data_IF_256405853705
#
_entry.id   IF_256405853705
#
_cell.length_a   1.000
_cell.length_b   1.000
_cell.length_c   1.000
_cell.angle_alpha   90.00
_cell.angle_beta   90.00
_cell.angle_gamma   90.00
#
_symmetry.space_group_name_H-M   'P 1'
#
loop_
_entity.id
_entity.type
_entity.pdbx_description
1 polymer ?
#
# COMPACT_ATOMS: atom_id res chain seq x y z
N UNK A 1 -7.21 26.06 46.30
CA UNK A 1 -6.19 24.22 45.26
C UNK A 1 -7.44 23.85 44.65
N UNK A 2 -8.70 23.76 44.86
CA UNK A 2 -9.86 23.31 43.74
C UNK A 2 -9.89 24.25 42.96
N UNK A 3 -10.38 25.34 42.91
CA UNK A 3 -10.15 26.23 41.32
C UNK A 3 -9.16 25.97 40.68
N UNK A 4 -8.08 26.32 41.23
CA UNK A 4 -6.76 25.53 39.81
C UNK A 4 -6.72 24.15 39.37
N UNK A 5 -6.82 23.54 39.75
CA UNK A 5 -7.32 21.89 39.66
C UNK A 5 -8.29 22.16 38.84
N UNK A 6 -9.50 22.89 38.57
CA UNK A 6 -10.52 22.82 38.08
C UNK A 6 -10.00 23.17 36.72
N UNK A 7 -9.30 24.43 36.73
CA UNK A 7 -8.73 25.13 35.39
C UNK A 7 -8.17 24.22 34.58
N UNK A 8 -7.27 23.76 35.51
CA UNK A 8 -6.04 22.60 34.78
C UNK A 8 -7.07 21.68 33.85
N UNK A 9 -8.16 21.35 34.61
CA UNK A 9 -8.69 19.90 34.04
C UNK A 9 -9.65 20.70 32.51
N UNK A 10 -9.78 21.62 32.84
CA UNK A 10 -10.86 22.70 31.54
C UNK A 10 -9.30 22.63 30.48
N UNK A 11 -8.28 23.02 30.80
CA UNK A 11 -7.30 23.17 29.77
C UNK A 11 -6.71 21.93 29.39
N UNK A 12 -6.69 20.84 29.33
CA UNK A 12 -6.60 19.04 29.59
C UNK A 12 -7.62 19.39 28.50
N UNK A 13 -8.84 18.90 28.65
CA UNK A 13 -9.79 18.81 28.02
C UNK A 13 -10.35 19.73 26.57
N UNK A 14 -9.91 20.87 26.54
CA UNK A 14 -9.62 21.76 25.30
C UNK A 14 -8.38 21.16 24.64
N UNK A 15 -7.44 20.65 25.15
CA UNK A 15 -6.21 20.38 24.44
C UNK A 15 -6.39 18.91 23.64
N UNK A 16 -7.57 17.84 24.23
CA UNK A 16 -7.75 16.75 23.14
C UNK A 16 -8.35 16.83 21.89
N UNK A 17 -9.22 18.00 21.82
CA UNK A 17 -10.49 18.19 20.61
C UNK A 17 -8.88 17.73 19.36
N UNK A 18 -7.91 18.21 19.33
CA UNK A 18 -7.19 18.67 17.97
C UNK A 18 -6.51 17.51 17.38
N UNK A 19 -7.09 16.39 17.53
CA UNK A 19 -6.63 14.95 17.38
C UNK A 19 -7.66 14.42 16.37
N UNK A 20 -8.43 15.06 16.25
CA UNK A 20 -9.41 14.16 15.28
C UNK A 20 -9.63 14.97 13.81
N UNK A 21 -8.92 16.05 14.01
CA UNK A 21 -8.94 16.73 12.16
C UNK A 21 -7.72 16.34 11.70
N UNK A 22 -7.86 15.53 10.73
CA UNK A 22 -7.17 15.45 9.61
C UNK A 22 -6.40 13.71 9.08
N UNK A 23 -6.92 13.26 9.37
CA UNK A 23 -7.60 11.59 8.44
C UNK A 23 -8.64 11.80 7.92
N UNK A 24 -8.39 12.97 7.10
CA UNK A 24 -9.99 13.24 6.39
C UNK A 24 -9.09 12.61 4.52
N UNK A 25 -9.58 11.31 4.46
CA UNK A 25 -9.37 11.09 2.88
C UNK A 25 -10.60 11.83 2.75
N UNK A 26 -10.00 12.81 1.68
CA UNK A 26 -11.12 13.40 0.97
C UNK A 26 -11.77 12.50 -0.03
N UNK A 27 -12.83 12.22 0.46
CA UNK A 27 -14.33 11.22 -0.36
C UNK A 27 -14.75 12.26 -0.75
N UNK A 28 -14.10 13.12 -2.15
CA UNK A 28 -14.75 14.05 -3.13
C UNK A 28 -16.35 12.86 -3.47
N UNK A 29 -17.06 13.08 -2.87
CA UNK A 29 -18.77 12.40 -3.25
C UNK A 29 -19.12 13.54 -4.22
N UNK A 30 -18.59 13.26 -5.77
CA UNK A 30 -18.81 14.78 -6.61
C UNK A 30 -17.58 14.91 -7.54
N UNK A 31 -17.27 13.70 -8.23
CA UNK A 31 -16.73 13.52 -9.30
C UNK A 31 -17.24 14.21 -10.83
N UNK A 32 -16.59 15.44 -10.98
CA UNK A 32 -16.88 15.60 -12.25
C UNK A 32 -17.65 14.69 -13.06
N UNK A 33 -19.41 14.73 -14.00
CA UNK A 33 -19.07 13.39 -14.49
C UNK A 33 -18.50 13.74 -16.23
N UNK A 34 -17.84 15.00 -16.28
CA UNK A 34 -16.86 14.67 -17.48
C UNK A 34 -15.33 14.42 -17.22
N UNK A 35 -15.40 14.16 -16.28
CA UNK A 35 -13.96 13.36 -15.41
C UNK A 35 -13.88 12.33 -15.49
N UNK A 36 -15.44 12.07 -15.56
CA UNK A 36 -15.69 9.78 -15.32
C UNK A 36 -15.80 9.76 -16.71
N UNK A 37 -16.29 10.74 -17.73
CA UNK A 37 -16.69 10.01 -18.99
C UNK A 37 -15.27 10.25 -19.69
N UNK A 38 -13.92 10.89 -19.29
CA UNK A 38 -12.79 10.70 -19.84
C UNK A 38 -11.88 9.76 -18.81
N UNK A 39 -12.63 9.16 -17.76
CA UNK A 39 -11.77 7.86 -17.19
C UNK A 39 -12.44 6.20 -18.20
N UNK A 40 -11.53 6.27 -19.24
CA UNK A 40 -11.58 5.35 -19.86
C UNK A 40 -12.15 3.99 -19.95
N UNK A 41 -13.31 3.69 -20.20
CA UNK A 41 -13.82 2.08 -19.82
C UNK A 41 -13.18 0.94 -20.10
N UNK A 42 -11.62 1.33 -20.56
CA UNK A 42 -10.55 0.34 -20.42
C UNK A 42 -9.88 0.71 -19.14
N UNK A 43 -9.39 -0.68 -18.54
CA UNK A 43 -8.88 -1.04 -17.69
C UNK A 43 -7.42 -0.31 -18.55
N UNK A 44 -6.31 -0.09 -17.40
CA UNK A 44 -4.76 -0.12 -17.75
C UNK A 44 -4.87 -0.53 -18.65
N UNK A 45 -4.13 0.05 -20.11
CA UNK A 45 -3.42 -0.82 -21.34
C UNK A 45 -2.68 0.30 -21.54
N UNK A 46 -1.28 -0.40 -21.80
CA UNK A 46 0.09 0.09 -22.30
C UNK A 46 1.05 -0.87 -23.17
N UNK A 47 0.83 0.24 -23.98
CA UNK A 47 1.57 -0.36 -24.86
C UNK A 47 3.24 0.02 -25.78
N UNK A 48 3.78 -1.11 -25.04
CA UNK A 48 5.55 -0.64 -25.14
C UNK A 48 6.32 -1.79 -26.11
N UNK A 49 5.43 -2.17 -27.34
CA UNK A 49 5.80 -3.26 -28.53
C UNK A 49 7.05 -2.37 -28.63
N UNK A 50 7.75 -3.84 -29.42
CA UNK A 50 8.82 -3.26 -30.71
C UNK A 50 8.21 -3.80 -32.10
N UNK A 51 8.23 -3.24 -32.76
CA UNK A 51 8.01 -3.53 -34.44
C UNK A 51 9.04 -4.75 -34.85
N UNK A 52 9.74 -4.58 -34.45
CA UNK A 52 11.42 -5.85 -34.56
C UNK A 52 11.30 -7.03 -34.11
N UNK A 53 10.53 -7.10 -32.80
CA UNK A 53 10.68 -7.85 -31.90
C UNK A 53 9.27 -8.86 -31.67
N UNK A 54 9.07 -9.86 -30.94
CA UNK A 54 8.58 -10.79 -30.51
C UNK A 54 7.95 -10.21 -29.77
N UNK A 55 6.12 -9.75 -29.52
CA UNK A 55 5.69 -9.28 -28.40
C UNK A 55 4.80 -10.22 -27.56
N UNK A 56 4.79 -10.14 -26.53
CA UNK A 56 4.12 -10.65 -25.14
C UNK A 56 3.10 -9.96 -24.73
N UNK A 57 2.01 -10.53 -23.79
CA UNK A 57 0.70 -9.57 -23.17
C UNK A 57 0.73 -10.43 -21.53
N UNK A 58 1.33 -9.32 -21.08
CA UNK A 58 1.44 -9.61 -19.36
C UNK A 58 0.74 -8.65 -18.45
N UNK A 59 0.03 -9.25 -17.45
CA UNK A 59 -0.46 -8.01 -16.68
C UNK A 59 0.01 -8.00 -15.35
N UNK A 60 -0.56 -6.77 -14.88
CA UNK A 60 0.49 -6.03 -12.98
C UNK A 60 -0.36 -5.43 -12.10
N UNK A 61 -0.36 -6.02 -11.15
CA UNK A 61 -1.60 -5.89 -10.22
C UNK A 61 -1.00 -5.41 -8.67
N UNK A 62 -1.29 -5.03 -8.22
CA UNK A 62 -1.60 -4.75 -6.60
C UNK A 62 -0.93 -2.92 -6.88
N UNK A 63 0.51 -2.89 -5.58
CA UNK A 63 0.67 -1.72 -5.42
C UNK A 63 2.03 -1.46 -6.37
N UNK A 64 1.42 -0.89 -7.26
CA UNK A 64 2.27 -0.04 -8.03
C UNK A 64 1.54 1.28 -8.73
N UNK A 65 2.40 2.11 -9.01
CA UNK A 65 1.63 3.56 -9.80
C UNK A 65 1.08 3.23 -11.32
N UNK A 66 1.22 2.54 -11.73
CA UNK A 66 0.10 2.06 -12.99
C UNK A 66 -0.24 0.76 -13.24
N UNK A 67 -1.03 0.35 -12.35
CA UNK A 67 -1.75 -0.95 -12.79
C UNK A 67 -2.33 -1.28 -14.39
N UNK A 68 -2.16 -2.13 -14.43
CA UNK A 68 -2.83 -2.79 -15.91
C UNK A 68 -2.27 -3.95 -16.60
N UNK A 69 -2.70 -4.38 -17.93
CA UNK A 69 -2.23 -4.96 -18.94
C UNK A 69 -1.14 -3.96 -19.70
N UNK A 70 -0.05 -4.74 -20.09
CA UNK A 70 1.11 -4.19 -20.82
C UNK A 70 1.38 -5.14 -21.86
N UNK A 71 1.30 -4.95 -22.94
CA UNK A 71 2.06 -4.93 -24.15
C UNK A 71 4.06 -4.65 -24.13
N UNK A 72 4.67 -6.03 -24.42
CA UNK A 72 5.80 -5.67 -24.29
C UNK A 72 6.68 -6.91 -25.00
N UNK A 73 7.97 -6.32 -25.51
CA UNK A 73 9.11 -7.31 -25.94
C UNK A 73 9.42 -8.71 -25.49
N UNK A 74 9.32 -9.56 -26.10
CA UNK A 74 9.49 -11.30 -24.95
C UNK A 74 11.17 -10.85 -24.60
N UNK A 75 11.90 -10.46 -24.73
CA UNK A 75 13.19 -9.93 -24.03
C UNK A 75 13.00 -9.38 -23.09
N UNK A 76 11.89 -8.44 -22.55
CA UNK A 76 11.97 -7.65 -21.37
C UNK A 76 12.01 -8.29 -20.01
N UNK A 77 12.76 -7.79 -19.06
CA UNK A 77 13.09 -8.33 -17.98
C UNK A 77 11.55 -8.11 -16.61
N UNK A 78 11.82 -8.61 -15.69
CA UNK A 78 10.27 -8.19 -14.66
C UNK A 78 10.54 -6.85 -14.03
N UNK A 79 12.65 -6.37 -14.23
CA UNK A 79 12.93 -4.91 -14.15
C UNK A 79 12.38 -4.15 -15.20
N UNK A 80 12.68 -4.59 -16.01
CA UNK A 80 12.05 -3.37 -17.00
C UNK A 80 10.40 -3.12 -16.97
N UNK A 81 9.85 -4.15 -17.02
CA UNK A 81 8.51 -4.12 -16.88
C UNK A 81 7.92 -3.55 -15.44
N UNK A 82 8.78 -3.51 -14.02
CA UNK A 82 8.78 -2.60 -12.89
C UNK A 82 8.93 -1.19 -13.34
N UNK A 83 9.99 -0.90 -14.11
CA UNK A 83 10.09 0.53 -14.72
C UNK A 83 9.28 1.05 -15.30
N UNK A 84 8.17 0.39 -16.16
CA UNK A 84 7.33 0.74 -16.93
C UNK A 84 5.80 0.71 -16.56
N UNK A 85 5.56 -0.02 -15.02
CA UNK A 85 4.93 0.49 -13.82
C UNK A 85 4.97 1.84 -13.29
N UNK A 86 6.10 2.48 -13.66
CA UNK A 86 6.50 3.67 -12.78
C UNK A 86 6.72 3.34 -11.48
N UNK A 87 7.61 2.12 -10.85
CA UNK A 87 8.43 1.76 -10.06
C UNK A 87 6.88 0.58 -8.99
N UNK A 88 7.70 0.45 -7.86
CA UNK A 88 6.83 0.00 -6.61
C UNK A 88 5.68 1.28 -6.31
N UNK A 89 4.88 1.51 -5.53
CA UNK A 89 4.60 2.38 -4.78
C UNK A 89 5.24 2.19 -3.40
N UNK A 90 5.02 3.08 -2.20
CA UNK A 90 5.59 3.02 -0.96
C UNK A 90 4.89 2.73 0.03
N UNK A 91 3.84 1.75 -0.31
CA UNK A 91 2.72 1.19 0.47
C UNK A 91 3.37 -0.45 -0.33
N UNK A 92 4.11 -1.10 -0.74
CA UNK A 92 4.17 -1.88 -1.17
C UNK A 92 5.24 -3.04 -0.48
N UNK A 93 5.05 -3.82 -0.27
CA UNK A 93 5.83 -5.20 0.08
C UNK A 93 6.78 -5.77 -0.67
N UNK A 94 7.72 -5.08 -0.78
CA UNK A 94 9.47 -5.79 -1.86
C UNK A 94 10.19 -6.88 -1.64
N UNK A 95 9.25 -7.16 -0.66
CA UNK A 95 10.73 -9.27 -0.09
C UNK A 95 9.91 -9.97 -1.00
N UNK A 96 8.69 -9.90 -1.17
CA UNK A 96 7.29 -11.06 -1.77
C UNK A 96 6.82 -10.65 -2.60
N UNK A 97 7.57 -10.19 -3.74
CA UNK A 97 6.53 -9.73 -5.28
C UNK A 97 6.75 -11.85 -5.96
N UNK A 98 5.75 -11.62 -6.56
CA UNK A 98 5.41 -12.72 -7.40
C UNK A 98 4.91 -12.82 -9.26
N UNK A 99 4.90 -13.62 -9.84
CA UNK A 99 4.65 -13.97 -10.89
C UNK A 99 3.89 -14.85 -10.47
N UNK A 100 2.55 -14.82 -10.80
CA UNK A 100 1.71 -15.79 -11.38
C UNK A 100 1.54 -16.05 -12.86
N UNK A 101 2.21 -17.43 -12.97
CA UNK A 101 2.19 -18.34 -14.41
C UNK A 101 1.28 -19.25 -14.60
N UNK A 102 0.75 -19.40 -15.51
CA UNK A 102 -0.30 -20.29 -16.01
C UNK A 102 0.18 -21.09 -17.27
N UNK A 103 0.61 -22.33 -16.92
CA UNK A 103 1.37 -22.89 -18.35
C UNK A 103 0.81 -24.41 -18.30
N UNK A 104 0.61 -24.82 -19.31
CA UNK A 104 -0.34 -26.10 -19.45
C UNK A 104 -1.16 -26.99 -18.61
N UNK A 105 -1.89 -25.77 -17.97
CA UNK A 105 -2.53 -26.03 -16.75
C UNK A 105 -2.27 -25.97 -15.37
N UNK A 106 -1.10 -25.60 -15.42
CA UNK A 106 -0.33 -25.71 -13.98
C UNK A 106 -0.31 -24.34 -13.41
N UNK A 107 -0.61 -24.21 -12.59
CA UNK A 107 -0.77 -22.56 -11.97
C UNK A 107 0.61 -22.93 -11.09
N UNK A 108 1.10 -22.10 -11.07
CA UNK A 108 2.75 -21.38 -10.82
C UNK A 108 3.02 -20.32 -9.62
N UNK A 109 3.74 -20.25 -8.92
CA UNK A 109 3.87 -18.80 -8.04
C UNK A 109 4.89 -19.01 -8.03
N UNK A 110 6.23 -18.15 -8.72
CA UNK A 110 7.50 -17.65 -8.59
C UNK A 110 7.68 -16.49 -8.16
N UNK A 111 8.23 -16.51 -6.72
CA UNK A 111 8.48 -15.51 -5.82
C UNK A 111 9.63 -15.19 -5.96
N UNK A 112 10.20 -13.66 -5.94
CA UNK A 112 11.25 -13.03 -6.73
C UNK A 112 10.77 -11.78 -5.95
N UNK A 113 12.41 -11.26 -5.13
CA UNK A 113 12.55 -10.34 -4.00
C UNK A 113 12.76 -8.97 -4.65
N UNK A 114 13.09 -7.72 -4.80
CA UNK A 114 12.92 -7.17 -5.00
C UNK A 114 14.43 -6.08 -4.68
N UNK A 115 14.15 -6.18 -3.49
CA UNK A 115 15.45 -5.59 -2.73
C UNK A 115 16.91 -6.54 -2.89
N UNK A 116 16.81 -7.45 -3.18
CA UNK A 116 17.96 -8.43 -4.04
C UNK A 116 18.58 -7.99 -5.57
N UNK A 117 17.91 -7.12 -6.17
CA UNK A 117 18.66 -6.05 -7.17
C UNK A 117 19.08 -4.78 -6.60
N UNK A 118 18.32 -3.90 -5.61
CA UNK A 118 18.87 -2.44 -5.00
C UNK A 118 19.60 -2.47 -4.61
N UNK A 119 19.50 -3.45 -3.25
CA UNK A 119 19.80 -3.76 -2.41
C UNK A 119 21.54 -3.88 -1.91
N UNK A 120 21.95 -5.54 -2.72
CA UNK A 120 22.75 -6.16 -3.03
C UNK A 120 24.04 -5.34 -3.01
N UNK A 121 25.10 -5.55 -1.83
CA UNK A 121 26.67 -4.60 -2.37
C UNK A 121 27.81 -5.36 -2.63
N UNK A 122 27.16 -6.73 -3.18
CA UNK A 122 28.22 -7.52 -4.47
C UNK A 122 27.71 -8.14 -5.62
N UNK A 123 28.08 -7.87 -6.82
CA UNK A 123 27.37 -8.38 -8.16
C UNK A 123 28.21 -9.36 -8.40
N UNK A 124 28.85 -10.05 -7.77
CA UNK A 124 29.60 -11.44 -7.48
C UNK A 124 28.49 -12.46 -7.08
N UNK A 125 27.30 -12.11 -6.67
CA UNK A 125 26.57 -13.30 -6.05
C UNK A 125 25.54 -14.20 -7.16
N UNK A 126 26.50 -14.76 -7.81
CA UNK A 126 26.05 -15.93 -8.90
C UNK A 126 24.18 -15.74 -9.38
N UNK A 127 24.01 -15.03 -10.23
CA UNK A 127 23.07 -14.84 -11.32
C UNK A 127 21.73 -15.24 -10.56
N UNK A 128 21.22 -14.21 -9.33
CA UNK A 128 19.89 -14.10 -9.10
C UNK A 128 18.65 -14.47 -10.18
N UNK A 129 18.28 -15.51 -10.65
CA UNK A 129 17.81 -15.89 -11.75
C UNK A 129 16.40 -14.80 -11.90
N UNK A 130 16.78 -13.76 -12.36
CA UNK A 130 15.50 -12.70 -12.42
C UNK A 130 14.58 -13.25 -13.57
N UNK A 131 13.68 -14.00 -13.19
CA UNK A 131 12.45 -15.03 -14.10
C UNK A 131 12.01 -14.17 -15.24
N UNK A 132 12.41 -14.71 -16.42
CA UNK A 132 12.00 -14.18 -17.79
C UNK A 132 10.28 -14.40 -17.84
N UNK A 133 9.72 -12.63 -18.58
CA UNK A 133 8.50 -13.41 -18.56
C UNK A 133 8.16 -13.93 -19.78
N UNK A 134 6.79 -14.62 -19.22
CA UNK A 134 6.11 -15.33 -20.42
C UNK A 134 4.57 -14.71 -20.48
N UNK A 135 4.14 -15.17 -21.90
CA UNK A 135 2.99 -14.38 -22.06
C UNK A 135 1.70 -14.78 -20.85
N UNK A 136 1.04 -14.32 -21.02
CA UNK A 136 -0.08 -14.45 -19.83
C UNK A 136 0.33 -14.34 -18.55
N UNK A 137 1.81 -14.04 -18.35
CA UNK A 137 2.14 -13.63 -16.65
C UNK A 137 1.38 -12.88 -16.01
N UNK A 138 1.34 -13.12 -14.28
CA UNK A 138 0.60 -11.83 -13.88
C UNK A 138 2.08 -11.16 -13.14
N UNK A 139 2.16 -10.10 -12.97
CA UNK A 139 3.07 -9.33 -12.00
C UNK A 139 2.17 -9.20 -10.70
N UNK A 140 2.41 -9.68 -9.18
CA UNK A 140 1.34 -10.01 -8.41
C UNK A 140 2.65 -8.78 -7.76
N UNK A 141 1.81 -7.43 -7.09
CA UNK A 141 2.69 -6.52 -6.14
C UNK A 141 2.03 -6.52 -4.92
N UNK A 142 2.31 -7.18 -3.88
CA UNK A 142 1.37 -7.40 -2.38
C UNK A 142 1.65 -5.89 -1.93
N UNK A 143 0.89 -5.54 -0.92
CA UNK A 143 1.20 -4.58 -0.33
C UNK A 143 1.38 -4.73 0.99
N UNK A 144 2.04 -3.49 1.62
CA UNK A 144 3.01 -3.77 3.18
C UNK A 144 1.86 -4.38 3.94
N UNK A 145 2.54 -5.04 4.99
CA UNK A 145 1.95 -5.35 6.13
C UNK A 145 1.12 -4.81 6.61
N UNK A 146 -0.38 -4.49 7.09
CA UNK A 146 -1.02 -3.51 7.63
C UNK A 146 -0.49 -3.19 8.81
N UNK A 147 0.33 -2.50 9.62
CA UNK A 147 1.00 -2.29 10.57
C UNK A 147 -0.84 -1.90 12.12
N UNK A 148 -1.41 -3.15 11.93
CA UNK A 148 -2.64 -2.56 13.16
C UNK A 148 -2.12 -2.56 14.74
N UNK A 149 -0.57 -2.07 14.49
CA UNK A 149 -0.09 -1.34 15.84
C UNK A 149 -1.06 -0.10 16.09
N UNK A 150 -0.71 0.68 15.39
CA UNK A 150 -1.52 2.04 15.63
C UNK A 150 -3.11 1.96 15.67
N UNK A 151 -3.69 1.06 15.14
CA UNK A 151 -5.39 1.16 15.32
C UNK A 151 -5.49 0.45 16.50
N UNK A 152 -4.73 -0.76 17.39
CA UNK A 152 -4.57 -1.23 18.45
C UNK A 152 -4.28 -0.33 19.63
N UNK A 153 -3.46 -0.02 19.59
CA UNK A 153 -2.68 1.17 20.63
C UNK A 153 -3.88 1.96 20.63
N UNK A 154 -4.34 2.98 19.30
CA UNK A 154 -5.38 3.83 19.83
C UNK A 154 -6.83 3.23 20.34
N UNK A 155 -7.46 1.89 20.17
CA UNK A 155 -8.59 1.37 20.95
C UNK A 155 -8.15 0.94 22.01
N UNK A 156 -6.97 0.75 22.60
CA UNK A 156 -6.56 0.42 23.81
C UNK A 156 -6.20 1.89 24.56
N UNK A 157 -5.56 2.91 24.69
CA UNK A 157 -5.82 4.07 24.68
C UNK A 157 -7.16 4.94 25.23
N UNK A 158 -8.18 4.87 24.31
CA UNK A 158 -9.81 4.88 24.25
C UNK A 158 -10.30 4.07 25.59
N UNK A 159 -10.21 3.06 25.88
CA UNK A 159 -10.24 2.24 26.82
C UNK A 159 -9.70 2.99 28.30
N UNK A 160 -8.08 2.69 27.95
CA UNK A 160 -7.76 3.35 29.42
C UNK A 160 -8.19 4.88 30.27
N UNK A 161 -8.36 5.83 28.67
CA UNK A 161 -9.33 7.13 28.82
C UNK A 161 -10.07 7.12 29.48
N UNK A 162 -11.45 6.05 29.66
CA UNK A 162 -12.45 6.03 30.11
C UNK A 162 -12.54 5.56 30.93
N UNK A 163 -11.51 4.28 31.71
CA UNK A 163 -11.07 4.14 32.69
C UNK A 163 -10.84 4.67 33.82
N UNK A 164 -9.90 6.07 33.05
CA UNK A 164 -9.30 6.97 34.11
C UNK A 164 -10.71 7.55 34.62
N UNK A 165 -11.18 8.43 33.45
CA UNK A 165 -12.34 9.34 33.78
C UNK A 165 -13.27 8.59 34.75
N UNK A 166 -13.67 7.21 34.62
CA UNK A 166 -14.54 6.89 35.51
C UNK A 166 -13.74 6.72 37.32
N UNK A 167 -12.55 6.46 37.10
CA UNK A 167 -12.13 6.56 38.40
C UNK A 167 -11.90 7.71 38.65
N UNK A 168 -11.35 9.06 38.16
CA UNK A 168 -11.63 10.51 38.93
C UNK A 168 -13.27 10.81 39.36
N UNK A 169 -13.90 10.08 38.27
CA UNK A 169 -15.43 10.63 39.00
C UNK A 169 -16.14 9.82 40.41
N UNK A 170 -15.46 8.38 39.99
CA UNK A 170 -15.56 8.07 41.47
C UNK A 170 -14.75 8.35 42.91
N UNK A 171 -13.47 9.05 42.60
CA UNK A 171 -12.87 9.75 43.87
C UNK A 171 -13.46 11.05 43.96
N UNK A 172 -13.92 11.73 43.05
CA UNK A 172 -14.57 12.86 43.38
C UNK A 172 -15.84 12.99 43.86
N UNK A 173 -16.85 12.07 44.18
CA UNK A 173 -17.73 11.84 45.12
C UNK A 173 -17.68 10.99 46.07
N UNK A 174 -16.29 10.50 46.41
CA UNK A 174 -16.10 10.12 47.51
C UNK A 174 -15.76 11.18 48.57
N UNK A 175 -14.98 12.09 47.67
CA UNK A 175 -14.05 13.01 48.64
C UNK A 175 -14.90 15.01 48.79
N UNK A 176 -16.27 13.92 48.19
CA UNK A 176 -17.56 15.31 48.54
C UNK A 176 -18.31 14.96 49.69
#
# INVERSE_FOLDING_TARGET
MKKILTVIFLFITILQVDTFAQVGKDYQLGSDASALRQRSIYGGFYDYSDPEAININVSVWGFVKYPGRYVIPEYTSVVDLLSYVGGPEDDSNLDELRIYRIENNKETMIPFNYNDLMWEPELEGKYKKVPSLKPSDILVVPGGPRLYFMDWFSIGLSVFSALISLTILIVTIQNK
#
